data_IF_635361953376
#
_entry.id   IF_635361953376
#
_cell.length_a   1.000
_cell.length_b   1.000
_cell.length_c   1.000
_cell.angle_alpha   90.00
_cell.angle_beta   90.00
_cell.angle_gamma   90.00
#
_symmetry.space_group_name_H-M   'P 1'
#
loop_
_entity.id
_entity.type
_entity.pdbx_description
1 polymer ?
#
# COMPACT_ATOMS: atom_id res chain seq x y z
N UNK A 1 -4.44 -53.64 0.44
CA UNK A 1 -4.28 -53.02 1.63
C UNK A 1 -4.63 -51.72 1.79
N UNK A 2 -5.42 -51.24 2.21
CA UNK A 2 -5.45 -49.52 2.09
C UNK A 2 -5.03 -48.62 3.54
N UNK A 3 -4.30 -47.88 3.19
CA UNK A 3 -3.65 -47.16 3.93
C UNK A 3 -5.04 -45.99 4.41
N UNK A 4 -5.01 -45.97 6.03
CA UNK A 4 -5.71 -45.38 6.27
C UNK A 4 -4.71 -43.95 6.85
N UNK A 5 -5.39 -42.62 7.11
CA UNK A 5 -5.28 -41.79 7.81
C UNK A 5 -4.09 -40.53 7.88
N UNK A 6 -3.99 -39.36 7.41
CA UNK A 6 -3.77 -38.09 8.25
C UNK A 6 -3.83 -37.15 7.74
N UNK A 7 -5.08 -36.93 7.84
CA UNK A 7 -5.71 -35.55 9.14
C UNK A 7 -4.88 -34.51 9.30
N UNK A 8 -3.67 -34.20 8.66
CA UNK A 8 -2.83 -33.08 9.07
C UNK A 8 -3.50 -31.73 8.11
N UNK A 9 -4.69 -31.70 7.59
CA UNK A 9 -5.02 -30.46 6.88
C UNK A 9 -5.60 -29.45 7.76
N UNK A 10 -5.56 -29.41 9.43
CA UNK A 10 -6.37 -28.73 10.25
C UNK A 10 -5.12 -27.69 10.95
N UNK A 11 -4.51 -27.55 10.16
CA UNK A 11 -3.81 -25.77 10.28
C UNK A 11 -5.07 -25.09 10.40
N UNK A 12 -5.38 -24.52 12.07
CA UNK A 12 -5.84 -23.65 12.65
C UNK A 12 -5.70 -22.41 12.11
N UNK A 13 -6.74 -22.39 11.20
CA UNK A 13 -7.82 -20.21 11.03
C UNK A 13 -7.49 -20.02 12.56
N UNK A 14 -6.55 -19.36 13.22
CA UNK A 14 -6.54 -19.03 14.63
C UNK A 14 -6.82 -17.60 13.71
N UNK A 15 -8.49 -17.41 14.26
CA UNK A 15 -9.44 -16.11 14.24
C UNK A 15 -8.26 -15.07 14.83
N UNK A 16 -7.62 -14.13 13.78
CA UNK A 16 -7.50 -13.29 14.40
C UNK A 16 -8.10 -12.43 15.04
N UNK A 17 -8.03 -12.62 16.60
CA UNK A 17 -9.19 -11.82 17.42
C UNK A 17 -8.42 -10.52 16.92
N UNK A 18 -9.85 -9.63 17.03
CA UNK A 18 -9.29 -7.94 17.21
C UNK A 18 -8.48 -7.43 18.12
N UNK A 19 -7.24 -7.05 18.36
CA UNK A 19 -6.72 -6.46 19.10
C UNK A 19 -7.21 -5.71 20.06
N UNK A 20 -8.68 -5.17 19.84
CA UNK A 20 -9.32 -4.14 19.88
C UNK A 20 -10.59 -4.78 20.82
N UNK A 21 -11.38 -3.25 21.47
CA UNK A 21 -12.39 -3.92 22.48
C UNK A 21 -13.31 -4.46 21.14
N UNK A 22 -14.56 -5.33 21.78
CA UNK A 22 -16.00 -6.12 20.39
C UNK A 22 -16.87 -5.33 21.49
N UNK A 23 -17.62 -4.45 20.84
CA UNK A 23 -18.82 -4.49 21.56
C UNK A 23 -20.28 -4.60 20.89
N UNK A 24 -21.21 -5.62 21.09
CA UNK A 24 -22.61 -5.63 20.17
C UNK A 24 -23.05 -4.37 20.15
N UNK A 25 -24.04 -4.71 19.08
CA UNK A 25 -24.80 -3.25 18.77
C UNK A 25 -25.30 -2.78 19.92
N UNK A 26 -26.04 -3.27 20.67
CA UNK A 26 -26.84 -3.04 22.28
C UNK A 26 -25.89 -2.20 22.60
N UNK A 27 -24.91 -2.82 23.05
CA UNK A 27 -23.42 -2.39 23.99
C UNK A 27 -23.03 -1.24 23.57
N UNK A 28 -22.99 -0.77 22.04
CA UNK A 28 -22.48 0.04 21.00
C UNK A 28 -23.07 0.86 21.16
N UNK A 29 -24.78 0.92 21.42
CA UNK A 29 -25.64 2.51 21.22
C UNK A 29 -25.64 2.53 22.54
N UNK A 30 -25.59 1.89 23.63
CA UNK A 30 -25.60 2.55 24.87
C UNK A 30 -24.21 3.46 25.39
N UNK A 31 -23.02 2.82 24.95
CA UNK A 31 -21.88 3.73 24.84
C UNK A 31 -21.28 4.60 23.60
N UNK A 32 -22.08 4.83 22.79
CA UNK A 32 -21.52 5.69 21.62
C UNK A 32 -21.16 7.12 21.71
N UNK A 33 -21.90 7.36 22.98
CA UNK A 33 -21.74 8.92 23.62
C UNK A 33 -20.35 8.81 24.26
N UNK A 34 -20.48 8.07 24.72
CA UNK A 34 -18.94 8.07 25.83
C UNK A 34 -17.85 7.81 25.25
N UNK A 35 -17.65 6.86 23.78
CA UNK A 35 -16.72 6.87 23.22
C UNK A 35 -16.30 8.22 22.16
N UNK A 36 -17.51 8.39 21.44
CA UNK A 36 -17.38 9.60 20.83
C UNK A 36 -16.78 11.30 21.34
N UNK A 37 -17.18 11.35 22.89
CA UNK A 37 -16.02 12.19 23.93
C UNK A 37 -15.21 11.63 23.84
N UNK A 38 -15.03 10.84 24.40
CA UNK A 38 -13.04 9.76 24.58
C UNK A 38 -12.39 10.15 23.34
N UNK A 39 -13.02 10.23 22.49
CA UNK A 39 -12.81 10.29 20.97
C UNK A 39 -12.28 11.92 20.45
N UNK A 40 -13.34 12.61 20.55
CA UNK A 40 -13.47 14.43 20.79
C UNK A 40 -12.10 14.75 21.80
N UNK A 41 -11.81 14.50 22.67
CA UNK A 41 -10.93 14.42 23.99
C UNK A 41 -9.43 14.80 23.49
N UNK A 42 -9.27 13.66 21.93
CA UNK A 42 -7.89 13.25 21.83
C UNK A 42 -7.89 13.97 20.76
N UNK A 43 -6.22 14.81 21.24
CA UNK A 43 -5.70 15.98 20.74
C UNK A 43 -4.06 15.41 19.57
N UNK A 44 -3.91 14.53 19.87
CA UNK A 44 -2.77 13.18 19.31
C UNK A 44 -2.70 11.96 18.97
N UNK A 45 -2.35 12.03 17.52
CA UNK A 45 -2.65 10.68 17.24
C UNK A 45 -1.84 9.37 17.52
N UNK A 46 -2.84 8.67 17.69
CA UNK A 46 -1.87 7.11 18.22
C UNK A 46 -0.47 6.87 17.29
N UNK A 47 0.21 5.59 17.83
CA UNK A 47 1.03 4.89 16.72
C UNK A 47 0.62 3.92 15.71
N UNK A 48 -0.24 3.65 16.19
CA UNK A 48 -1.28 2.53 15.29
C UNK A 48 -3.04 3.21 15.35
N UNK A 49 -3.50 2.97 14.08
CA UNK A 49 -4.84 2.78 14.07
C UNK A 49 -5.42 1.86 15.06
N UNK A 50 -5.06 0.44 15.26
CA UNK A 50 -5.64 -0.05 16.06
C UNK A 50 -5.49 0.20 17.51
N UNK A 51 -4.66 0.72 18.64
CA UNK A 51 -4.68 1.19 19.44
C UNK A 51 -6.11 1.37 20.11
N UNK A 52 -6.57 2.51 19.30
CA UNK A 52 -7.66 3.06 20.05
C UNK A 52 -9.07 2.76 19.22
N UNK A 53 -9.12 1.74 18.34
CA UNK A 53 -10.19 1.38 17.58
C UNK A 53 -11.20 0.56 18.65
N UNK A 54 -12.49 0.90 17.75
CA UNK A 54 -13.28 0.23 18.53
C UNK A 54 -14.32 -0.94 17.90
N UNK A 55 -14.78 -2.04 17.73
CA UNK A 55 -15.21 -2.59 16.84
C UNK A 55 -16.55 -2.43 17.52
N UNK A 56 -17.64 -2.22 16.85
CA UNK A 56 -19.31 -2.44 16.51
C UNK A 56 -20.00 -3.28 16.08
N UNK A 57 -20.88 -4.56 16.38
CA UNK A 57 -21.55 -5.33 15.42
C UNK A 57 -21.79 -6.69 16.21
N UNK A 58 -22.50 -7.48 15.03
CA UNK A 58 -22.32 -8.80 15.44
C UNK A 58 -21.61 -9.66 16.17
N UNK A 59 -21.60 -10.16 17.56
CA UNK A 59 -20.55 -11.11 17.59
C UNK A 59 -20.13 -12.14 16.59
N UNK A 60 -18.50 -12.30 16.28
CA UNK A 60 -18.19 -12.90 15.39
C UNK A 60 -18.25 -12.73 13.86
N UNK A 61 -19.26 -12.09 13.48
CA UNK A 61 -19.39 -11.70 12.12
C UNK A 61 -18.88 -9.96 11.49
N UNK A 62 -17.86 -9.73 11.67
CA UNK A 62 -17.58 -8.70 11.52
C UNK A 62 -18.82 -7.56 11.98
N UNK A 63 -18.12 -6.40 12.38
CA UNK A 63 -18.47 -5.04 13.46
C UNK A 63 -18.09 -3.86 12.28
N UNK A 64 -18.84 -2.51 12.35
CA UNK A 64 -18.21 -1.15 11.97
C UNK A 64 -17.19 -0.59 13.57
N UNK A 65 -15.65 -0.48 12.79
CA UNK A 65 -14.95 0.07 13.78
C UNK A 65 -15.07 1.41 13.62
N UNK A 66 -14.94 1.84 15.14
CA UNK A 66 -14.96 3.46 15.32
C UNK A 66 -13.77 3.19 15.39
N UNK A 67 -12.89 4.90 14.82
CA UNK A 67 -11.21 5.37 15.08
C UNK A 67 -11.68 6.86 15.32
N UNK A 68 -10.73 7.01 16.11
CA UNK A 68 -10.13 8.51 16.57
C UNK A 68 -10.08 9.91 15.42
N UNK A 69 -10.44 10.53 15.05
CA UNK A 69 -10.58 11.19 13.99
C UNK A 69 -9.26 11.84 13.74
N UNK A 70 -8.20 12.28 15.08
CA UNK A 70 -7.07 12.65 14.83
C UNK A 70 -6.10 11.54 14.08
N UNK A 71 -6.33 10.21 14.47
CA UNK A 71 -5.72 9.06 14.15
C UNK A 71 -6.04 8.57 12.57
N UNK A 72 -7.05 8.90 11.57
CA UNK A 72 -7.43 9.01 10.62
C UNK A 72 -6.76 9.81 9.67
N UNK A 73 -6.70 11.08 10.10
CA UNK A 73 -5.98 12.32 9.85
C UNK A 73 -4.52 12.39 9.46
N UNK A 74 -4.15 11.55 10.71
CA UNK A 74 -2.42 11.86 10.27
C UNK A 74 -2.18 10.18 9.50
N UNK A 75 -2.98 9.24 9.78
CA UNK A 75 -3.17 8.26 8.93
C UNK A 75 -3.11 8.37 7.35
N UNK A 76 -3.78 9.39 6.63
CA UNK A 76 -4.02 9.97 6.05
C UNK A 76 -3.03 10.81 5.50
N UNK A 77 -2.02 11.54 6.07
CA UNK A 77 -1.61 12.23 5.90
C UNK A 77 -0.02 11.48 5.76
N UNK A 78 -0.02 10.33 6.34
CA UNK A 78 1.55 9.67 6.07
C UNK A 78 1.27 8.93 5.18
N UNK A 79 0.08 8.31 4.43
CA UNK A 79 -0.18 7.52 3.10
C UNK A 79 0.26 8.35 1.90
N UNK A 80 0.00 9.59 1.96
CA UNK A 80 0.12 10.73 1.02
C UNK A 80 1.77 11.20 1.02
N UNK A 81 2.05 11.24 2.73
CA UNK A 81 4.14 11.42 1.88
C UNK A 81 4.82 10.05 1.72
N UNK A 82 4.03 8.81 1.76
CA UNK A 82 4.41 7.79 1.44
C UNK A 82 4.46 7.47 0.15
N UNK A 83 3.08 7.92 -0.57
CA UNK A 83 2.89 7.83 -1.84
C UNK A 83 3.78 8.81 -2.81
N UNK A 84 4.19 10.05 -2.03
CA UNK A 84 4.85 10.86 -2.80
C UNK A 84 6.64 10.16 -2.73
N UNK A 85 7.07 10.04 -1.71
CA UNK A 85 8.17 9.59 -1.55
C UNK A 85 8.88 8.31 -2.57
N UNK A 86 7.33 7.10 -2.70
CA UNK A 86 7.47 6.49 -3.36
C UNK A 86 8.00 6.73 -5.13
N UNK A 87 7.14 7.81 -5.43
CA UNK A 87 6.66 8.45 -7.32
C UNK A 87 8.55 8.69 -7.29
N UNK A 88 9.23 9.48 -6.00
CA UNK A 88 10.04 10.24 -6.01
C UNK A 88 11.34 8.84 -6.34
N UNK A 89 11.37 7.67 -5.59
CA UNK A 89 11.82 6.83 -5.59
C UNK A 89 12.01 5.98 -6.76
N UNK A 90 10.75 6.04 -7.72
CA UNK A 90 10.15 5.69 -9.37
C UNK A 90 10.99 6.11 -10.14
N UNK A 91 11.21 7.52 -10.16
CA UNK A 91 11.70 8.90 -11.26
C UNK A 91 13.16 8.69 -10.69
N UNK A 92 13.98 8.47 -9.80
CA UNK A 92 15.42 7.85 -8.77
C UNK A 92 15.52 6.81 -9.90
N UNK A 93 14.77 5.86 -9.65
CA UNK A 93 14.89 4.42 -10.46
C UNK A 93 14.93 4.32 -11.93
N UNK A 94 14.32 5.31 -12.63
CA UNK A 94 13.77 5.50 -13.94
C UNK A 94 15.45 6.58 -14.39
N UNK A 95 15.82 7.19 -13.91
CA UNK A 95 16.98 8.18 -13.96
C UNK A 95 18.24 7.05 -13.97
N UNK A 96 18.14 6.13 -13.02
CA UNK A 96 19.21 5.61 -12.42
C UNK A 96 19.41 4.10 -13.88
N UNK A 97 18.00 4.04 -14.17
CA UNK A 97 18.30 2.92 -15.44
C UNK A 97 18.72 3.20 -16.58
N UNK A 98 18.18 4.56 -16.86
CA UNK A 98 18.56 5.44 -17.96
C UNK A 98 20.15 5.17 -18.23
N UNK A 99 20.93 5.67 -17.16
CA UNK A 99 21.73 5.95 -16.69
C UNK A 99 22.67 4.87 -17.22
N UNK A 100 22.50 3.68 -16.42
CA UNK A 100 22.84 2.31 -16.80
C UNK A 100 22.89 1.94 -18.10
N UNK A 101 21.79 2.01 -18.85
CA UNK A 101 21.54 1.62 -20.42
C UNK A 101 22.67 2.37 -20.90
N UNK A 102 22.88 4.07 -20.94
CA UNK A 102 23.76 4.90 -21.79
C UNK A 102 25.33 4.30 -21.31
N UNK A 103 25.58 3.50 -20.16
CA UNK A 103 27.02 3.49 -20.06
C UNK A 103 27.14 2.09 -20.48
N UNK A 104 25.85 1.35 -20.85
CA UNK A 104 26.24 0.13 -21.23
C UNK A 104 26.43 0.31 -22.95
N UNK A 105 25.57 1.39 -23.72
CA UNK A 105 25.85 1.80 -24.93
C UNK A 105 27.24 2.72 -24.99
N UNK A 106 27.43 2.93 -24.34
CA UNK A 106 29.02 3.44 -24.78
C UNK A 106 30.13 2.46 -23.84
N UNK A 107 29.99 1.93 -23.52
CA UNK A 107 31.03 1.10 -23.33
C UNK A 107 31.04 -0.36 -23.99
N UNK A 108 29.40 -0.24 -24.59
CA UNK A 108 29.96 -1.25 -26.00
C UNK A 108 30.36 -0.60 -27.15
N UNK A 109 31.70 -1.26 -27.75
CA UNK A 109 32.27 -0.78 -28.24
C UNK A 109 31.33 -1.22 -30.07
N UNK A 110 30.14 -0.38 -30.03
CA UNK A 110 29.60 -0.22 -31.33
C UNK A 110 30.68 0.85 -32.44
N UNK A 111 30.79 0.51 -33.59
CA UNK A 111 31.65 1.44 -34.17
C UNK A 111 30.79 2.69 -34.74
N UNK A 112 31.40 3.53 -34.69
CA UNK A 112 30.49 4.71 -34.63
C UNK A 112 29.79 5.20 -35.47
N UNK A 113 29.92 3.99 -36.76
CA UNK A 113 28.93 3.67 -38.18
C UNK A 113 27.62 2.51 -38.10
N UNK A 114 27.31 2.48 -36.50
CA UNK A 114 26.10 1.73 -36.29
C UNK A 114 25.33 2.54 -35.47
N UNK A 115 25.40 3.94 -35.32
CA UNK A 115 24.68 4.33 -34.34
C UNK A 115 24.04 5.49 -35.42
N UNK A 116 22.33 4.67 -34.98
CA UNK A 116 21.31 5.16 -35.64
C UNK A 116 21.13 6.49 -35.44
N UNK A 117 20.56 7.47 -36.14
CA UNK A 117 20.29 8.58 -35.35
C UNK A 117 18.69 8.84 -34.85
N UNK A 118 18.61 9.31 -33.61
CA UNK A 118 17.12 9.35 -33.17
C UNK A 118 15.68 8.94 -34.05
N UNK A 119 16.11 10.23 -35.33
CA UNK A 119 15.13 10.31 -36.64
C UNK A 119 15.56 8.88 -37.63
N UNK A 120 16.21 8.03 -37.37
CA UNK A 120 16.13 6.84 -38.33
C UNK A 120 15.91 5.76 -37.20
N UNK A 121 16.07 5.53 -35.91
CA UNK A 121 15.16 4.83 -34.88
C UNK A 121 14.03 4.80 -34.80
N UNK A 122 13.09 6.02 -35.31
CA UNK A 122 11.78 6.41 -35.16
C UNK A 122 11.45 6.23 -36.52
N UNK A 123 11.98 5.92 -37.48
CA UNK A 123 11.53 5.53 -38.81
C UNK A 123 11.32 3.78 -38.78
N UNK A 124 12.58 3.08 -38.06
CA UNK A 124 12.19 1.86 -38.09
C UNK A 124 11.28 1.47 -37.61
N UNK A 125 11.39 2.00 -36.43
CA UNK A 125 9.60 1.32 -35.76
C UNK A 125 7.97 2.28 -35.54
N UNK A 126 8.16 3.11 -37.09
CA UNK A 126 6.91 3.66 -37.24
C UNK A 126 6.86 5.02 -36.33
N UNK A 127 7.48 5.17 -35.40
CA UNK A 127 7.40 6.55 -34.75
C UNK A 127 7.92 7.95 -34.96
N UNK A 128 7.86 7.82 -36.26
CA UNK A 128 7.99 9.60 -37.19
C UNK A 128 7.56 10.69 -36.51
N UNK A 129 5.92 10.51 -36.38
CA UNK A 129 5.74 11.30 -35.70
C UNK A 129 5.92 12.31 -34.58
N UNK A 130 6.76 11.48 -33.76
CA UNK A 130 6.99 11.72 -32.15
C UNK A 130 8.78 12.65 -32.43
N UNK A 131 8.86 12.37 -33.44
CA UNK A 131 10.84 13.28 -33.54
C UNK A 131 10.14 14.37 -34.60
N UNK A 132 9.38 14.78 -35.08
CA UNK A 132 8.91 16.01 -36.27
C UNK A 132 8.76 17.27 -35.12
N UNK A 133 9.74 17.71 -34.52
CA UNK A 133 9.09 19.28 -34.08
C UNK A 133 10.78 20.29 -34.78
#
# INVERSE_FOLDING_TARGET
>A
MPRRTSSAAKKKRQMQRSSFPVLTVEEGRQQLHTIARQFGELEQASANLTDRAVEVGPHRRGGLVLLPKVDVEEAERRRVELEREREELLDDLEVFGISLLAEERLSSATPVEQLLTIEELAREHGFEDLVAE
#
